data_IF_485861299641
#
_entry.id   IF_485861299641
#
_cell.length_a   1.000
_cell.length_b   1.000
_cell.length_c   1.000
_cell.angle_alpha   90.00
_cell.angle_beta   90.00
_cell.angle_gamma   90.00
#
_symmetry.space_group_name_H-M   'P 1'
#
loop_
_entity.id
_entity.type
_entity.pdbx_description
1 polymer ?
#
# COMPACT_ATOMS: atom_id res chain seq x y z
N UNK A 1 1.18 8.16 -3.14
CA UNK A 1 2.43 8.60 -3.27
C UNK A 1 3.25 10.43 -3.87
N UNK A 2 2.64 9.98 -5.28
CA UNK A 2 2.61 11.29 -6.16
C UNK A 2 2.21 12.98 -5.31
N UNK A 3 0.63 12.67 -4.54
CA UNK A 3 0.19 13.29 -3.95
C UNK A 3 0.30 13.88 -3.33
N UNK A 4 1.39 13.10 -2.18
CA UNK A 4 1.77 13.36 -0.90
C UNK A 4 2.91 14.73 -1.14
N UNK A 5 3.80 14.74 -2.29
CA UNK A 5 5.06 15.80 -2.60
C UNK A 5 4.54 17.05 -3.57
N UNK A 6 3.24 16.66 -3.95
CA UNK A 6 2.40 18.38 -4.48
C UNK A 6 1.94 19.14 -3.07
N UNK A 7 1.48 18.37 -2.38
CA UNK A 7 0.62 18.97 -1.16
C UNK A 7 1.22 17.99 0.35
N UNK A 8 2.20 18.35 0.58
CA UNK A 8 3.16 17.73 2.02
C UNK A 8 2.46 18.15 3.33
N UNK A 9 2.44 19.41 3.37
CA UNK A 9 1.44 19.82 4.61
C UNK A 9 0.45 19.61 4.58
N UNK A 10 -0.48 19.68 3.67
CA UNK A 10 -1.79 18.95 4.19
C UNK A 10 -1.52 17.71 3.92
N UNK A 11 -0.76 15.99 3.69
CA UNK A 11 -0.48 15.85 3.70
C UNK A 11 -0.42 15.12 5.66
N UNK A 12 0.71 15.89 6.04
CA UNK A 12 1.11 15.90 7.41
C UNK A 12 0.51 16.37 8.18
N UNK A 13 -0.55 17.03 8.07
CA UNK A 13 -1.71 17.38 8.97
C UNK A 13 -2.64 16.59 8.98
N UNK A 14 -3.04 15.94 7.93
CA UNK A 14 -3.97 14.63 8.16
C UNK A 14 -3.48 13.24 8.99
N UNK A 15 -2.27 12.94 8.23
CA UNK A 15 -2.00 11.53 8.36
C UNK A 15 -1.00 11.07 9.91
N UNK A 16 -0.38 12.28 9.85
CA UNK A 16 -0.16 12.75 11.14
C UNK A 16 -0.60 13.38 12.40
N UNK A 17 -1.22 14.63 12.33
CA UNK A 17 -1.19 15.09 13.08
C UNK A 17 -2.92 14.83 13.69
N UNK A 18 -3.76 14.07 12.38
CA UNK A 18 -5.16 13.15 12.55
C UNK A 18 -4.94 11.98 13.55
N UNK A 19 -4.16 11.37 13.38
CA UNK A 19 -4.23 10.27 14.27
C UNK A 19 -3.66 11.12 16.04
N UNK A 20 -2.68 12.01 16.44
CA UNK A 20 -2.60 12.70 17.42
C UNK A 20 -3.93 12.72 18.01
N UNK A 21 -4.69 13.98 17.45
CA UNK A 21 -5.93 14.47 17.88
C UNK A 21 -6.95 13.46 17.79
N UNK A 22 -6.92 11.90 17.61
CA UNK A 22 -7.99 10.80 17.94
C UNK A 22 -7.17 10.19 19.09
N UNK A 23 -6.44 10.09 19.40
CA UNK A 23 -5.66 9.83 20.19
C UNK A 23 -5.82 10.81 21.61
N UNK A 24 -5.91 11.84 21.49
CA UNK A 24 -5.74 12.79 22.43
C UNK A 24 -7.61 12.95 22.97
N UNK A 25 -8.42 12.40 21.64
CA UNK A 25 -9.87 12.81 21.76
C UNK A 25 -10.32 11.44 22.70
N UNK A 26 -9.65 10.12 22.59
CA UNK A 26 -10.40 9.27 23.43
C UNK A 26 -9.94 9.56 24.75
N UNK A 27 -8.47 10.30 25.11
CA UNK A 27 -7.75 10.60 26.44
C UNK A 27 -8.84 11.38 27.03
N UNK A 28 -8.95 13.10 26.61
CA UNK A 28 -10.29 13.92 26.91
C UNK A 28 -11.38 13.09 27.30
N UNK A 29 -11.97 12.45 26.42
CA UNK A 29 -12.82 11.73 27.05
C UNK A 29 -13.08 10.64 28.21
N UNK A 30 -11.89 10.56 28.79
CA UNK A 30 -11.74 9.25 29.49
C UNK A 30 -12.17 8.01 28.74
N UNK A 31 -12.24 7.91 27.56
CA UNK A 31 -12.19 6.52 27.03
C UNK A 31 -11.37 5.45 26.64
N UNK A 32 -9.94 5.38 27.94
CA UNK A 32 -9.09 4.59 27.84
C UNK A 32 -9.06 2.98 28.04
N UNK A 33 -10.26 3.02 28.69
CA UNK A 33 -10.70 1.66 29.67
C UNK A 33 -11.55 1.03 28.31
N UNK A 34 -12.24 1.87 27.34
CA UNK A 34 -13.29 1.20 27.12
C UNK A 34 -13.03 0.95 24.91
N UNK A 35 -12.04 2.05 24.69
CA UNK A 35 -11.66 2.05 23.78
C UNK A 35 -10.26 1.82 22.89
N UNK A 36 -10.96 0.70 22.02
CA UNK A 36 -9.26 0.06 21.27
C UNK A 36 -8.87 0.86 20.07
N UNK A 37 -7.81 0.89 19.64
CA UNK A 37 -7.58 2.19 18.71
C UNK A 37 -6.66 1.25 17.50
N UNK A 38 -6.91 1.54 16.13
CA UNK A 38 -5.91 1.06 15.60
C UNK A 38 -5.75 2.31 14.46
N UNK A 39 -4.10 1.95 14.19
CA UNK A 39 -3.45 2.90 13.39
C UNK A 39 -3.24 1.76 12.35
N UNK A 40 -3.69 2.88 11.25
CA UNK A 40 -3.21 1.81 9.64
C UNK A 40 -1.81 2.69 9.53
N UNK A 41 -0.75 2.00 9.61
CA UNK A 41 0.38 2.12 9.58
C UNK A 41 0.70 1.33 7.88
N UNK A 42 1.94 1.61 7.42
CA UNK A 42 2.58 0.57 5.90
C UNK A 42 3.58 0.36 6.09
N UNK A 43 4.05 -0.10 5.09
CA UNK A 43 5.04 -1.13 4.66
C UNK A 43 5.99 0.04 3.88
N UNK A 44 5.95 0.88 3.99
CA UNK A 44 6.06 2.61 3.46
C UNK A 44 7.11 2.76 4.02
N UNK A 45 6.70 2.37 5.50
CA UNK A 45 8.13 2.86 6.38
C UNK A 45 8.98 2.74 6.57
N UNK A 46 9.82 1.64 6.08
CA UNK A 46 10.44 0.29 5.89
C UNK A 46 11.69 1.65 4.17
N UNK A 47 10.52 1.93 3.58
CA UNK A 47 10.96 2.97 2.72
C UNK A 47 12.40 1.99 2.02
N UNK A 48 13.87 2.79 2.09
CA UNK A 48 14.57 2.05 1.76
C UNK A 48 15.08 1.22 2.69
N UNK A 49 14.67 -0.22 2.13
CA UNK A 49 14.84 -1.44 2.66
C UNK A 49 16.35 -1.89 3.10
N UNK A 50 16.38 -2.09 4.58
CA UNK A 50 17.29 -2.16 5.28
C UNK A 50 17.98 -3.85 5.64
N UNK A 51 16.63 -4.51 5.67
CA UNK A 51 16.29 -6.17 5.75
C UNK A 51 14.91 -6.31 5.07
N UNK A 52 15.38 -8.03 4.67
CA UNK A 52 14.61 -8.93 4.02
C UNK A 52 14.65 -10.01 3.80
N UNK A 53 13.05 -10.70 4.19
CA UNK A 53 12.00 -9.89 4.85
C UNK A 53 12.11 -8.60 5.77
N UNK A 54 11.29 -8.04 5.59
CA UNK A 54 10.86 -7.00 6.97
C UNK A 54 10.11 -7.50 7.67
N UNK A 55 10.40 -7.18 9.06
CA UNK A 55 9.18 -7.73 9.98
C UNK A 55 9.44 -6.36 11.09
N UNK A 56 8.57 -6.28 12.18
CA UNK A 56 8.30 -5.60 13.20
C UNK A 56 9.77 -5.32 13.95
N UNK A 57 10.38 -5.58 13.78
CA UNK A 57 12.10 -4.81 14.59
C UNK A 57 13.02 -4.41 13.16
N UNK A 58 12.47 -4.05 11.92
CA UNK A 58 13.20 -4.19 10.33
C UNK A 58 13.44 -2.15 11.27
N UNK A 59 15.05 -1.65 11.11
CA UNK A 59 14.65 -0.04 11.19
C UNK A 59 13.71 0.77 10.02
N UNK A 60 13.24 1.78 10.36
CA UNK A 60 12.39 2.48 9.56
C UNK A 60 13.32 3.66 8.57
N UNK A 61 13.04 3.81 7.44
CA UNK A 61 14.25 4.68 6.66
C UNK A 61 12.86 5.22 5.69
N UNK A 62 12.17 6.32 5.68
CA UNK A 62 10.72 6.50 5.06
C UNK A 62 11.56 7.19 3.99
N UNK A 63 10.78 7.11 2.62
CA UNK A 63 11.06 8.26 1.14
C UNK A 63 10.44 8.91 0.70
N UNK A 64 9.35 9.51 1.20
CA UNK A 64 8.30 10.21 0.93
C UNK A 64 7.77 11.26 2.44
N UNK A 65 7.21 12.04 1.82
CA UNK A 65 6.55 13.01 2.86
C UNK A 65 5.31 12.21 3.64
N UNK A 66 4.55 11.35 2.58
CA UNK A 66 3.41 10.43 3.12
C UNK A 66 4.02 9.33 3.97
N UNK A 67 5.41 9.16 3.80
CA UNK A 67 5.85 7.59 4.73
C UNK A 67 6.38 8.69 5.85
N UNK A 68 6.84 9.56 5.83
CA UNK A 68 7.47 10.69 7.05
C UNK A 68 5.91 10.75 8.22
N UNK A 69 5.19 11.64 7.31
CA UNK A 69 4.01 11.25 8.17
C UNK A 69 3.36 9.95 8.83
N UNK A 70 3.68 9.26 8.43
CA UNK A 70 2.83 7.65 8.88
C UNK A 70 4.03 7.45 10.02
N UNK A 71 5.25 7.85 9.96
CA UNK A 71 6.39 7.67 10.69
C UNK A 71 6.08 8.39 12.39
N UNK A 72 5.43 9.51 12.35
CA UNK A 72 5.14 10.10 13.57
C UNK A 72 3.79 9.45 13.97
N UNK A 73 2.94 9.16 12.82
CA UNK A 73 1.53 8.52 13.73
C UNK A 73 1.67 7.10 14.06
N UNK A 74 2.89 5.93 13.48
CA UNK A 74 3.63 4.67 14.25
C UNK A 74 4.00 5.17 15.50
N UNK A 75 4.75 6.10 15.66
CA UNK A 75 5.11 6.33 17.41
C UNK A 75 4.72 7.33 18.11
N UNK A 76 3.48 7.99 17.74
CA UNK A 76 2.60 8.46 18.85
C UNK A 76 1.93 7.61 18.85
N UNK A 77 1.49 6.57 18.31
CA UNK A 77 0.21 5.44 18.49
C UNK A 77 1.46 4.59 19.62
N UNK A 78 2.54 4.23 19.60
CA UNK A 78 3.32 3.37 20.51
C UNK A 78 3.62 4.54 21.86
N UNK A 79 3.63 5.50 21.51
CA UNK A 79 3.73 6.45 23.03
C UNK A 79 2.43 6.48 23.63
N UNK A 80 1.42 6.45 23.34
CA UNK A 80 0.44 6.77 23.55
C UNK A 80 -0.18 5.46 24.38
N UNK A 81 0.44 3.98 24.14
CA UNK A 81 0.03 3.11 24.87
C UNK A 81 0.84 2.85 25.73
N UNK A 82 2.23 3.09 25.98
CA UNK A 82 3.58 3.40 26.59
C UNK A 82 3.07 4.10 27.51
N UNK A 83 2.90 5.10 27.28
CA UNK A 83 2.68 6.61 29.07
C UNK A 83 1.21 6.48 28.99
N UNK A 84 -0.05 5.98 28.71
CA UNK A 84 -1.22 6.10 29.12
C UNK A 84 -1.68 4.95 29.33
N UNK A 85 -0.88 3.85 29.18
CA UNK A 85 -1.63 2.16 28.80
C UNK A 85 -3.00 1.99 28.44
N UNK A 86 -2.87 3.07 26.82
CA UNK A 86 -3.92 2.78 26.02
C UNK A 86 -3.90 1.57 24.69
N UNK A 87 -4.96 0.77 24.80
CA UNK A 87 -4.83 -0.07 23.67
C UNK A 87 -5.21 0.32 22.39
N UNK A 88 -3.80 0.32 22.11
CA UNK A 88 -3.80 1.04 20.65
C UNK A 88 -2.20 0.11 20.02
N UNK A 89 -2.78 -0.36 19.11
CA UNK A 89 -2.00 -1.01 17.98
C UNK A 89 -1.66 -0.27 16.69
N UNK A 90 -0.44 -0.72 15.54
CA UNK A 90 0.02 -0.46 14.65
C UNK A 90 -0.03 -1.91 13.68
N UNK A 91 -0.93 -1.47 12.23
CA UNK A 91 -0.77 -2.39 11.90
C UNK A 91 0.04 -1.90 10.49
N UNK A 92 1.49 -2.74 10.34
CA UNK A 92 2.11 -2.23 9.20
C UNK A 92 1.92 -3.00 7.89
N UNK A 93 1.33 -2.49 7.18
CA UNK A 93 0.34 -3.01 6.01
C UNK A 93 1.31 -3.14 5.04
N UNK A 94 1.36 -3.97 4.26
CA UNK A 94 2.13 -4.54 3.01
C UNK A 94 1.02 -4.28 1.43
N UNK A 95 1.12 -3.92 0.22
CA UNK A 95 0.56 -3.66 -0.36
C UNK A 95 -0.58 -4.45 -0.73
N UNK A 96 -1.74 -4.13 -0.65
CA UNK A 96 -3.04 -5.07 -0.50
C UNK A 96 -4.24 -4.29 -1.68
N UNK A 97 -4.61 -5.21 -2.24
CA UNK A 97 -5.67 -4.85 -3.66
C UNK A 97 -7.12 -5.35 -3.37
N UNK A 98 -7.72 -4.79 -4.10
CA UNK A 98 -9.04 -5.10 -4.78
C UNK A 98 -9.94 -4.50 -5.78
N UNK A 99 -11.26 -4.83 -5.84
CA UNK A 99 -12.18 -4.10 -6.69
C UNK A 99 -12.35 -2.93 -6.33
N UNK A 100 -11.85 -1.99 -5.84
CA UNK A 100 -11.96 -1.03 -4.58
C UNK A 100 -11.17 -0.16 -4.85
N UNK A 101 -9.76 -0.36 -5.33
CA UNK A 101 -8.46 0.10 -5.04
C UNK A 101 -8.30 1.36 -6.40
N UNK A 102 -8.05 2.31 -5.93
CA UNK A 102 -7.76 3.82 -6.70
C UNK A 102 -7.20 3.51 -7.96
N UNK A 103 -7.43 3.97 -9.27
CA UNK A 103 -7.37 4.27 -10.38
C UNK A 103 -5.69 4.84 -10.42
N UNK A 104 -5.14 5.34 -9.61
CA UNK A 104 -4.02 5.67 -9.60
C UNK A 104 -3.04 5.00 -9.24
N UNK A 105 -3.31 3.89 -8.68
CA UNK A 105 -2.20 2.30 -8.07
C UNK A 105 -2.29 1.88 -9.15
N UNK A 106 -1.10 1.27 -9.45
CA UNK A 106 -0.75 0.34 -10.79
C UNK A 106 -1.58 -1.00 -10.96
N UNK A 107 -1.98 -1.34 -9.93
CA UNK A 107 -2.60 -2.77 -10.11
C UNK A 107 -3.74 -2.56 -10.89
N UNK A 108 -4.67 -1.43 -10.38
CA UNK A 108 -5.60 -0.65 -10.61
C UNK A 108 -5.86 -0.38 -12.35
N UNK A 109 -4.62 0.45 -12.24
CA UNK A 109 -4.47 1.25 -13.68
C UNK A 109 -4.03 -0.05 -14.58
N UNK A 110 -3.33 -1.03 -14.49
CA UNK A 110 -3.04 -2.73 -15.33
C UNK A 110 -4.90 -2.85 -15.55
N UNK A 111 -5.00 -3.53 -14.32
CA UNK A 111 -6.66 -4.23 -14.48
C UNK A 111 -7.84 -3.50 -15.37
N UNK A 112 -7.71 -1.94 -14.85
CA UNK A 112 -8.84 -1.49 -16.09
C UNK A 112 -8.29 -0.84 -17.58
N UNK A 113 -7.31 -1.07 -17.73
CA UNK A 113 -6.40 -0.82 -18.89
C UNK A 113 -6.96 -2.02 -19.66
N UNK A 114 -6.60 -3.18 -19.17
CA UNK A 114 -7.08 -4.24 -19.47
C UNK A 114 -8.26 -4.42 -20.24
N UNK A 115 -9.03 -4.00 -19.86
CA UNK A 115 -10.66 -4.42 -19.70
C UNK A 115 -11.04 -3.19 -21.08
N UNK A 116 -10.50 -2.21 -20.83
CA UNK A 116 -10.88 -1.00 -21.56
C UNK A 116 -10.18 -1.39 -23.13
N UNK A 117 -8.63 -1.82 -23.47
CA UNK A 117 -8.64 -2.46 -24.07
C UNK A 117 -8.81 -4.02 -24.81
N UNK A 118 -9.35 -4.89 -24.09
CA UNK A 118 -10.68 -5.73 -24.58
C UNK A 118 -11.90 -5.53 -25.12
N UNK A 119 -12.31 -3.89 -24.98
CA UNK A 119 -13.66 -3.52 -25.11
C UNK A 119 -13.06 -2.20 -26.47
N UNK A 120 -12.13 -2.49 -26.91
CA UNK A 120 -11.85 -1.45 -27.90
C UNK A 120 -11.71 0.07 -27.55
N UNK A 121 -11.78 0.30 -25.86
CA UNK A 121 -11.79 1.89 -25.71
C UNK A 121 -10.39 2.48 -25.52
N UNK A 122 -9.16 1.72 -25.34
CA UNK A 122 -8.40 2.22 -25.07
C UNK A 122 -6.85 1.06 -26.24
N UNK A 123 -6.12 1.62 -26.85
CA UNK A 123 -5.22 0.74 -27.70
C UNK A 123 -4.00 0.80 -26.95
N UNK A 124 -3.85 1.32 -26.02
CA UNK A 124 -2.00 1.11 -25.16
C UNK A 124 -1.95 1.41 -23.72
N UNK A 125 -1.22 0.88 -22.67
CA UNK A 125 -1.10 1.06 -21.40
C UNK A 125 0.33 1.36 -21.75
N UNK A 126 0.33 2.53 -20.67
CA UNK A 126 1.91 3.32 -20.59
C UNK A 126 2.02 2.95 -18.90
N UNK A 127 3.17 2.24 -18.45
CA UNK A 127 3.86 2.14 -17.47
C UNK A 127 5.36 2.36 -16.91
N UNK A 128 5.18 2.69 -16.07
CA UNK A 128 7.07 2.99 -15.80
C UNK A 128 7.48 1.70 -15.10
N UNK A 129 8.37 1.81 -14.10
CA UNK A 129 9.28 0.59 -13.98
C UNK A 129 8.60 -0.69 -14.11
N UNK A 130 8.75 -1.49 -14.89
CA UNK A 130 8.25 -2.89 -14.84
C UNK A 130 8.66 -4.14 -13.82
N UNK A 131 10.28 -4.11 -13.89
CA UNK A 131 11.27 -4.99 -12.20
C UNK A 131 10.88 -4.10 -11.03
N UNK A 132 9.88 -3.44 -10.88
CA UNK A 132 9.57 -2.86 -9.59
C UNK A 132 9.18 -4.11 -9.21
N UNK A 133 9.55 -4.48 -7.79
CA UNK A 133 9.06 -5.42 -7.33
C UNK A 133 8.03 -5.03 -5.60
N UNK A 134 6.64 -5.77 -5.14
CA UNK A 134 5.97 -5.57 -4.12
C UNK A 134 5.39 -6.68 -3.79
N UNK A 135 5.08 -7.04 -2.65
CA UNK A 135 4.08 -8.56 -1.97
C UNK A 135 3.10 -7.20 -1.92
N UNK A 136 1.94 -8.24 -2.73
CA UNK A 136 0.78 -7.97 -3.03
C UNK A 136 -0.90 -8.55 -2.37
N UNK A 137 -1.34 -8.81 -1.10
CA UNK A 137 -2.29 -9.00 -0.69
C UNK A 137 -3.51 -8.61 -0.72
N UNK A 138 -4.61 -9.09 -0.69
CA UNK A 138 -6.05 -8.80 -0.84
C UNK A 138 -6.58 -8.36 0.08
N UNK A 139 -7.16 -6.59 0.00
CA UNK A 139 -7.82 -6.30 1.14
C UNK A 139 -8.52 -6.40 1.60
N UNK A 140 -9.38 -7.94 1.66
CA UNK A 140 -10.26 -8.47 2.56
C UNK A 140 -9.77 -9.26 3.38
N UNK A 141 -8.75 -9.91 3.57
CA UNK A 141 -7.74 -10.07 4.19
C UNK A 141 -6.84 -9.64 5.38
N UNK A 142 -6.54 -8.41 4.76
CA UNK A 142 -6.05 -7.26 5.51
C UNK A 142 -6.74 -6.69 6.75
N UNK A 143 -8.10 -6.24 5.81
CA UNK A 143 -9.27 -5.93 7.41
C UNK A 143 -9.39 -6.74 8.19
N UNK A 144 -9.29 -7.94 7.87
CA UNK A 144 -9.79 -8.74 8.84
C UNK A 144 -8.81 -9.30 9.89
N UNK A 145 -7.24 -8.90 9.24
CA UNK A 145 -6.10 -8.80 10.01
C UNK A 145 -5.98 -7.57 10.74
N UNK A 146 -6.77 -6.65 10.49
CA UNK A 146 -7.00 -5.31 11.45
C UNK A 146 -7.79 -5.43 12.64
N UNK A 147 -9.10 -6.12 12.44
CA UNK A 147 -9.71 -6.77 13.48
C UNK A 147 -8.98 -7.38 14.30
N UNK A 148 -8.58 -9.03 13.81
CA UNK A 148 -7.57 -9.32 14.89
C UNK A 148 -6.95 -8.52 15.58
N UNK A 149 -6.07 -7.53 15.35
CA UNK A 149 -5.21 -7.21 16.19
C UNK A 149 -5.45 -6.46 17.21
N UNK A 150 -6.99 -5.76 16.69
CA UNK A 150 -7.96 -5.53 18.06
C UNK A 150 -8.56 -6.07 18.75
N UNK A 151 -8.33 -7.37 18.40
CA UNK A 151 -8.91 -8.72 19.31
C UNK A 151 -7.62 -9.14 20.33
N UNK A 152 -7.05 -8.99 20.14
CA UNK A 152 -5.46 -9.49 20.58
C UNK A 152 -5.57 -9.50 22.47
N UNK A 153 -4.75 -10.09 23.22
CA UNK A 153 -4.86 -9.79 24.20
C UNK A 153 -4.18 -8.79 24.86
N UNK A 154 -2.82 -8.26 24.45
CA UNK A 154 -2.31 -7.00 24.51
C UNK A 154 -2.39 -6.10 23.31
N UNK A 155 -2.51 -4.91 23.43
CA UNK A 155 -1.80 -4.12 22.27
C UNK A 155 -0.36 -4.30 21.89
N UNK A 156 -0.21 -4.26 20.36
CA UNK A 156 1.03 -4.28 20.09
C UNK A 156 1.42 -3.98 18.35
N UNK A 157 2.40 -4.44 17.60
CA UNK A 157 2.25 -3.80 16.45
C UNK A 157 2.94 -5.38 15.74
N UNK A 158 2.10 -5.06 14.38
CA UNK A 158 1.67 -5.95 13.49
C UNK A 158 2.49 -5.86 12.12
N UNK A 159 3.38 -6.68 11.39
CA UNK A 159 3.63 -6.81 9.87
C UNK A 159 2.51 -7.59 9.23
N UNK A 160 1.63 -7.16 8.30
CA UNK A 160 0.81 -7.86 7.58
C UNK A 160 0.90 -7.97 6.17
N UNK A 161 1.48 -9.38 5.70
CA UNK A 161 2.19 -8.92 4.05
C UNK A 161 1.92 -10.92 3.78
N UNK A 162 1.97 -10.95 2.59
CA UNK A 162 1.59 -12.18 1.66
C UNK A 162 3.36 -12.82 2.11
N UNK A 163 4.70 -12.28 2.04
CA UNK A 163 5.47 -12.81 2.27
C UNK A 163 6.28 -13.20 0.43
N UNK A 164 5.36 -12.71 -0.45
CA UNK A 164 5.75 -13.39 -1.88
C UNK A 164 5.65 -11.83 -2.45
N UNK A 165 6.41 -11.80 -3.27
CA UNK A 165 7.07 -10.45 -4.13
C UNK A 165 6.93 -10.84 -5.75
N UNK A 166 6.48 -9.94 -5.94
CA UNK A 166 6.26 -10.06 -7.53
C UNK A 166 6.18 -8.70 -8.41
N UNK A 167 6.69 -8.86 -9.72
CA UNK A 167 7.32 -7.38 -10.61
C UNK A 167 5.87 -7.26 -11.19
N UNK A 168 6.19 -5.96 -11.41
CA UNK A 168 4.75 -5.13 -11.92
C UNK A 168 4.68 -5.59 -13.33
N UNK A 169 5.65 -6.46 -13.61
CA UNK A 169 5.90 -7.36 -14.95
C UNK A 169 5.17 -8.74 -15.04
N UNK A 170 5.40 -9.15 -13.70
CA UNK A 170 4.71 -10.71 -13.88
C UNK A 170 3.06 -10.39 -13.41
N UNK A 171 2.27 -9.23 -12.74
CA UNK A 171 1.47 -8.33 -12.67
C UNK A 171 1.20 -8.22 -13.77
N UNK A 172 1.45 -7.59 -14.78
CA UNK A 172 1.01 -7.31 -16.69
C UNK A 172 0.77 -8.92 -16.52
N UNK A 173 1.09 -9.30 -17.09
CA UNK A 173 1.18 -10.48 -17.51
C UNK A 173 0.51 -11.65 -17.02
N UNK A 174 -0.01 -11.32 -16.11
CA UNK A 174 -0.75 -12.46 -15.30
C UNK A 174 -2.21 -11.49 -15.72
N UNK A 175 -2.21 -10.36 -15.54
CA UNK A 175 -3.58 -9.55 -15.97
C UNK A 175 -4.27 -9.79 -17.50
N UNK A 176 -3.51 -9.38 -18.02
CA UNK A 176 -3.44 -10.02 -19.98
C UNK A 176 -4.18 -11.69 -19.83
N UNK A 177 -3.43 -12.64 -19.49
CA UNK A 177 -3.73 -14.01 -19.46
C UNK A 177 -4.71 -14.42 -18.61
N UNK A 178 -5.57 -13.32 -17.76
CA UNK A 178 -6.72 -13.69 -17.24
C UNK A 178 -7.85 -13.48 -18.08
N UNK A 179 -7.29 -12.42 -19.80
CA UNK A 179 -8.42 -12.24 -20.80
C UNK A 179 -7.97 -12.85 -21.77
N UNK A 180 -7.38 -14.38 -21.73
CA UNK A 180 -6.52 -14.81 -23.31
C UNK A 180 -5.73 -14.67 -23.65
N UNK A 181 -4.75 -13.46 -23.29
CA UNK A 181 -3.84 -12.71 -24.42
C UNK A 181 -2.45 -12.78 -23.57
N UNK A 182 -1.16 -13.38 -24.50
CA UNK A 182 -0.11 -13.56 -24.01
C UNK A 182 0.65 -12.21 -23.83
N UNK A 183 1.75 -11.94 -23.73
CA UNK A 183 2.50 -10.70 -23.96
C UNK A 183 3.68 -10.96 -24.49
N UNK A 184 4.54 -10.93 -25.54
CA UNK A 184 5.58 -10.61 -26.24
C UNK A 184 6.12 -9.47 -25.53
N UNK A 185 7.38 -9.38 -24.72
CA UNK A 185 8.32 -8.14 -24.58
C UNK A 185 9.33 -8.01 -25.50
N UNK A 186 9.19 -6.96 -26.58
CA UNK A 186 10.16 -6.76 -27.14
C UNK A 186 11.18 -5.58 -26.79
N UNK A 187 12.56 -5.93 -26.60
CA UNK A 187 13.40 -4.86 -26.23
C UNK A 187 13.69 -3.65 -27.20
N UNK A 188 12.83 -2.69 -27.57
CA UNK A 188 13.18 -1.24 -27.94
C UNK A 188 13.80 -0.55 -27.16
N UNK A 189 15.03 0.25 -27.65
CA UNK A 189 15.97 1.07 -27.46
C UNK A 189 15.23 2.07 -26.97
N UNK A 190 15.32 3.03 -25.88
CA UNK A 190 14.17 3.71 -25.81
C UNK A 190 14.37 5.38 -26.84
N UNK A 191 13.74 5.18 -27.88
CA UNK A 191 13.03 6.42 -28.51
C UNK A 191 11.87 6.41 -28.88
N UNK A 192 10.80 6.76 -28.16
CA UNK A 192 9.22 6.63 -28.56
C UNK A 192 8.74 5.24 -28.52
N UNK A 193 7.51 5.38 -28.00
CA UNK A 193 6.76 4.13 -27.74
C UNK A 193 5.59 4.50 -28.49
N UNK A 194 5.30 3.22 -29.13
CA UNK A 194 3.75 2.97 -30.22
C UNK A 194 3.68 1.69 -30.04
N UNK A 195 2.86 1.25 -29.42
CA UNK A 195 2.53 -0.40 -29.71
C UNK A 195 1.26 -0.77 -30.31
N UNK A 196 2.46 -2.12 -31.69
CA UNK A 196 1.25 -2.22 -32.33
C UNK A 196 0.92 -3.26 -32.12
N UNK A 197 -0.71 -3.65 -31.79
CA UNK A 197 -1.35 -4.56 -31.46
C UNK A 197 -1.89 -5.40 -32.98
N UNK A 198 -0.67 -5.94 -33.56
CA UNK A 198 -0.64 -7.06 -34.92
C UNK A 198 -1.73 -8.27 -34.15
N UNK A 199 -2.80 -8.41 -34.58
CA UNK A 199 -3.69 -9.27 -34.11
C UNK A 199 -3.15 -10.14 -35.84
N UNK A 200 -2.91 -11.59 -35.52
CA UNK A 200 -2.59 -12.16 -36.72
C UNK A 200 -3.80 -13.45 -36.85
N UNK A 201 -4.96 -13.19 -37.65
CA UNK A 201 -5.63 -14.19 -37.63
C UNK A 201 -5.04 -15.49 -38.69
N UNK A 202 -5.13 -16.52 -38.26
CA UNK A 202 -4.98 -17.46 -39.52
C UNK A 202 -6.52 -18.54 -39.00
#
# INVERSE_FOLDING_TARGET
MQVSFETPEYTANADALGTLRLLEAIRILRLEEKTRFYQASTSELFGLVQDVPQVETTPFYPRSPYAVAKLYAYWITVNYREAYGLYAGNGILFNHEGPTRGETFITRKVTRAVAAIMAGKQDCLYLGNLEAKRDWGSARDYVEGMWRILQHHEPDDFVLATGETHSVRSFVEAAFWRVGKEIVWEAKALTRWAANAGVTRR
#
